data_IF_002050957606
#
_entry.id   IF_002050957606
#
_cell.length_a   1.000
_cell.length_b   1.000
_cell.length_c   1.000
_cell.angle_alpha   90.00
_cell.angle_beta   90.00
_cell.angle_gamma   90.00
#
_symmetry.space_group_name_H-M   'P 1'
#
loop_
_entity.id
_entity.type
_entity.pdbx_description
1 polymer ?
2 polymer ?
3 water ?
#
# COMPACT_ATOMS: atom_id res chain seq x y z
N UNK A 1 -13.79 3.51 -6.19
CA UNK A 1 -13.37 4.94 -6.13
C UNK A 1 -11.92 5.09 -6.54
N UNK A 2 -10.99 5.03 -5.59
CA UNK A 2 -9.58 5.17 -5.92
C UNK A 2 -8.85 3.85 -5.76
N UNK A 3 -8.35 3.34 -6.88
CA UNK A 3 -7.61 2.07 -6.88
C UNK A 3 -6.18 2.25 -7.32
N UNK A 4 -5.30 1.45 -6.74
CA UNK A 4 -3.89 1.45 -7.13
C UNK A 4 -3.54 -0.03 -7.38
N UNK A 5 -2.45 -0.25 -8.12
CA UNK A 5 -1.99 -1.60 -8.40
C UNK A 5 -0.58 -1.73 -7.81
N UNK A 6 -0.31 -2.83 -7.12
CA UNK A 6 1.00 -3.08 -6.53
C UNK A 6 2.06 -3.32 -7.60
N UNK A 7 3.17 -2.58 -7.52
CA UNK A 7 4.29 -2.74 -8.46
C UNK A 7 5.31 -3.76 -7.94
N UNK A 8 5.27 -4.01 -6.63
CA UNK A 8 6.18 -4.91 -5.93
C UNK A 8 5.49 -5.58 -4.75
N UNK A 9 6.08 -6.66 -4.24
CA UNK A 9 5.52 -7.32 -3.07
C UNK A 9 5.87 -6.41 -1.91
N UNK A 10 5.08 -6.47 -0.85
CA UNK A 10 5.35 -5.70 0.35
C UNK A 10 4.87 -6.50 1.55
N UNK A 11 5.70 -6.61 2.58
CA UNK A 11 5.28 -7.31 3.80
C UNK A 11 5.18 -6.34 4.97
N UNK A 12 6.13 -5.42 5.08
CA UNK A 12 6.11 -4.45 6.17
C UNK A 12 6.65 -4.94 7.50
N UNK A 13 7.27 -4.04 8.27
CA UNK A 13 7.78 -4.42 9.57
C UNK A 13 6.88 -4.01 10.73
N UNK A 14 5.86 -3.20 10.44
CA UNK A 14 4.93 -2.75 11.47
C UNK A 14 3.60 -3.50 11.37
N UNK A 15 2.98 -3.74 12.52
CA UNK A 15 1.72 -4.46 12.55
C UNK A 15 0.56 -3.75 11.83
N UNK A 16 0.66 -2.43 11.67
CA UNK A 16 -0.37 -1.65 10.98
C UNK A 16 -0.31 -1.79 9.46
N UNK A 17 0.78 -2.37 8.95
CA UNK A 17 1.01 -2.51 7.52
C UNK A 17 0.14 -3.56 6.86
N UNK A 18 -0.29 -3.29 5.63
CA UNK A 18 -1.09 -4.24 4.86
C UNK A 18 -0.15 -4.94 3.86
N UNK A 19 0.14 -6.24 4.07
CA UNK A 19 1.03 -6.93 3.12
C UNK A 19 0.28 -7.10 1.81
N UNK A 20 0.99 -7.13 0.69
CA UNK A 20 0.40 -7.36 -0.64
C UNK A 20 1.47 -7.92 -1.56
N UNK A 21 1.05 -8.36 -2.74
CA UNK A 21 1.95 -8.94 -3.74
C UNK A 21 1.84 -8.15 -5.04
N UNK A 22 2.94 -8.11 -5.78
CA UNK A 22 2.96 -7.42 -7.07
C UNK A 22 1.73 -7.83 -7.89
N UNK A 23 1.00 -6.85 -8.41
CA UNK A 23 -0.16 -7.17 -9.21
C UNK A 23 -1.49 -6.97 -8.51
N UNK A 24 -1.50 -7.03 -7.18
CA UNK A 24 -2.74 -6.84 -6.40
C UNK A 24 -3.34 -5.45 -6.65
N UNK A 25 -4.67 -5.38 -6.62
CA UNK A 25 -5.38 -4.12 -6.78
C UNK A 25 -5.90 -3.76 -5.38
N UNK A 26 -5.55 -2.56 -4.92
CA UNK A 26 -5.94 -2.11 -3.59
C UNK A 26 -6.75 -0.85 -3.71
N UNK A 27 -7.73 -0.69 -2.83
CA UNK A 27 -8.56 0.51 -2.86
C UNK A 27 -8.06 1.43 -1.75
N UNK A 28 -7.86 2.69 -2.09
CA UNK A 28 -7.36 3.66 -1.13
C UNK A 28 -8.50 4.21 -0.27
N UNK A 29 -8.30 4.15 1.03
CA UNK A 29 -9.30 4.62 1.96
C UNK A 29 -8.96 5.94 2.63
N UNK A 30 -7.68 6.21 2.85
CA UNK A 30 -7.30 7.43 3.55
C UNK A 30 -5.85 7.78 3.26
N UNK A 31 -5.54 9.07 3.33
CA UNK A 31 -4.18 9.56 3.09
C UNK A 31 -3.72 10.41 4.29
N UNK A 32 -3.42 9.74 5.42
CA UNK A 32 -2.98 10.46 6.61
C UNK A 32 -1.59 11.07 6.45
N UNK A 33 -0.85 10.62 5.44
CA UNK A 33 0.50 11.12 5.16
C UNK A 33 0.66 11.12 3.64
N UNK A 34 1.67 11.84 3.16
CA UNK A 34 1.92 11.89 1.73
C UNK A 34 2.32 10.54 1.12
N UNK A 35 3.20 9.80 1.82
CA UNK A 35 3.74 8.54 1.30
C UNK A 35 3.26 7.21 1.87
N UNK A 36 2.37 7.25 2.86
CA UNK A 36 1.82 6.07 3.49
C UNK A 36 0.30 6.28 3.54
N UNK A 37 -0.43 5.41 2.85
CA UNK A 37 -1.89 5.51 2.78
C UNK A 37 -2.57 4.27 3.36
N UNK A 38 -3.79 4.43 3.84
CA UNK A 38 -4.55 3.27 4.34
C UNK A 38 -5.33 2.73 3.13
N UNK A 39 -5.25 1.42 2.94
CA UNK A 39 -5.90 0.77 1.81
C UNK A 39 -6.62 -0.53 2.20
N UNK A 40 -7.44 -1.01 1.28
CA UNK A 40 -8.21 -2.23 1.48
C UNK A 40 -7.90 -3.18 0.34
N UNK A 41 -7.67 -4.46 0.67
CA UNK A 41 -7.38 -5.47 -0.35
C UNK A 41 -8.65 -6.23 -0.79
N UNK A 42 -8.51 -7.16 -1.74
CA UNK A 42 -9.65 -7.87 -2.29
C UNK A 42 -10.41 -8.77 -1.31
N UNK A 43 -9.80 -9.06 -0.15
CA UNK A 43 -10.43 -9.88 0.89
C UNK A 43 -11.02 -8.96 1.97
N UNK A 44 -10.90 -7.65 1.77
CA UNK A 44 -11.43 -6.70 2.73
C UNK A 44 -10.48 -6.33 3.87
N UNK A 45 -9.24 -6.82 3.85
CA UNK A 45 -8.29 -6.45 4.91
C UNK A 45 -7.79 -5.02 4.69
N UNK A 46 -7.51 -4.31 5.79
CA UNK A 46 -7.05 -2.91 5.76
C UNK A 46 -5.68 -2.76 6.39
N UNK A 47 -4.95 -1.76 5.93
CA UNK A 47 -3.65 -1.49 6.51
C UNK A 47 -2.90 -0.41 5.76
N UNK A 48 -1.73 -0.03 6.27
CA UNK A 48 -0.91 1.01 5.65
C UNK A 48 -0.05 0.45 4.54
N UNK A 49 0.06 1.22 3.45
CA UNK A 49 0.86 0.81 2.29
C UNK A 49 1.76 1.96 1.82
N UNK A 50 2.99 1.63 1.36
CA UNK A 50 3.93 2.65 0.88
C UNK A 50 3.60 3.06 -0.56
N UNK A 51 3.35 4.35 -0.75
CA UNK A 51 2.99 4.87 -2.06
C UNK A 51 3.96 4.50 -3.20
N UNK A 52 5.29 4.53 -2.96
CA UNK A 52 6.23 4.18 -4.04
C UNK A 52 6.08 2.77 -4.58
N UNK A 53 5.43 1.88 -3.82
CA UNK A 53 5.28 0.49 -4.25
C UNK A 53 4.05 0.25 -5.12
N UNK A 54 3.26 1.30 -5.37
CA UNK A 54 2.04 1.14 -6.16
C UNK A 54 1.94 2.21 -7.24
N UNK A 55 1.03 1.97 -8.18
CA UNK A 55 0.79 2.90 -9.28
C UNK A 55 -0.72 3.09 -9.35
N UNK A 56 -1.15 4.20 -9.96
CA UNK A 56 -2.57 4.46 -10.10
C UNK A 56 -3.20 3.41 -11.03
N UNK A 57 -4.44 3.04 -10.71
CA UNK A 57 -5.20 2.08 -11.52
C UNK A 57 -6.18 2.83 -12.44
N UNK B 1 14.80 -5.75 -6.87
CA UNK B 1 14.27 -5.30 -5.58
C UNK B 1 13.41 -4.05 -5.71
N UNK B 2 12.51 -3.84 -4.74
CA UNK B 2 11.59 -2.71 -4.65
C UNK B 2 12.26 -1.36 -4.48
N UNK B 3 11.49 -0.28 -4.58
CA UNK B 3 12.04 1.05 -4.41
C UNK B 3 12.24 1.30 -2.92
N UNK B 4 12.84 2.44 -2.60
CA UNK B 4 13.09 2.79 -1.20
C UNK B 4 11.75 2.92 -0.45
N UNK B 5 11.72 2.42 0.79
CA UNK B 5 10.53 2.52 1.64
C UNK B 5 10.55 3.93 2.23
N UNK B 6 9.48 4.71 2.03
CA UNK B 6 9.50 6.07 2.58
C UNK B 6 9.42 6.09 4.11
N UNK B 7 9.97 7.14 4.75
CA UNK B 7 9.89 7.17 6.21
C UNK B 7 8.44 7.42 6.61
N UNK B 8 8.03 6.95 7.78
CA UNK B 8 6.68 7.24 8.25
C UNK B 8 6.77 8.52 9.09
N UNK B 9 5.74 9.35 9.01
CA UNK B 9 5.73 10.58 9.77
C UNK B 9 4.94 10.37 11.06
#
# INVERSE_FOLDING_TARGET
>A
AEYVRALFDFNGNDEEDLPFKKGDILRIRDKPEEQWWNAEDSEGKRGMIPVPYVEKY
>B
PPPALPPKKR
#
